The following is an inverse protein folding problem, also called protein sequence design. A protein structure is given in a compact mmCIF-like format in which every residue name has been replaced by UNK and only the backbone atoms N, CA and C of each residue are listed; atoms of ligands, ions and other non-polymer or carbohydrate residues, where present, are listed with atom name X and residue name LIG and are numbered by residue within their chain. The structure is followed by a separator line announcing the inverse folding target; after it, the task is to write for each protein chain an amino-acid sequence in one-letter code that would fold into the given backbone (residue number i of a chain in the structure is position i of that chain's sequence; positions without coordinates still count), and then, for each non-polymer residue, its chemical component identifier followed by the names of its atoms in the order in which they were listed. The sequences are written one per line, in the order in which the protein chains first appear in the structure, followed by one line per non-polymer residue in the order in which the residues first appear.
data_IF_932440454819
#
_entry.id   IF_932440454819
#
_cell.length_a   1.000
_cell.length_b   1.000
_cell.length_c   1.000
_cell.angle_alpha   90.00
_cell.angle_beta   90.00
_cell.angle_gamma   90.00
#
_symmetry.space_group_name_H-M   'P 1'
#
loop_
_entity.id
_entity.type
_entity.pdbx_description
1 polymer ?
#
# COMPACT_ATOMS: atom_id res chain seq x y z
N UNK A 1 -52.17 -24.46 53.34
CA UNK A 1 -53.39 -24.54 53.10
C UNK A 1 -54.18 -25.09 52.46
N UNK A 2 -54.59 -26.09 52.13
CA UNK A 2 -55.54 -26.64 51.07
C UNK A 2 -56.51 -25.57 50.03
N UNK A 3 -56.21 -25.74 48.89
CA UNK A 3 -57.38 -24.88 48.23
C UNK A 3 -58.56 -25.16 49.19
N UNK A 4 -58.98 -26.31 49.42
CA UNK A 4 -60.35 -26.48 49.86
C UNK A 4 -60.83 -26.38 51.52
N UNK A 5 -60.02 -25.46 52.16
CA UNK A 5 -59.68 -25.56 53.39
C UNK A 5 -59.94 -23.48 53.50
N UNK A 6 -59.70 -22.64 52.79
CA UNK A 6 -59.66 -21.38 52.47
C UNK A 6 -60.88 -20.80 52.44
N UNK A 7 -61.13 -20.40 53.88
CA UNK A 7 -62.18 -19.25 54.53
C UNK A 7 -62.17 -17.60 53.58
N UNK A 8 -62.88 -17.72 52.53
CA UNK A 8 -62.74 -16.31 51.81
C UNK A 8 -63.12 -15.00 52.50
N UNK A 9 -62.26 -14.73 53.62
CA UNK A 9 -62.66 -13.38 54.03
C UNK A 9 -61.56 -12.05 53.93
N UNK A 10 -62.41 -10.90 54.23
CA UNK A 10 -61.49 -9.68 53.64
C UNK A 10 -59.56 -9.61 54.34
N UNK A 11 -58.92 -9.87 53.74
CA UNK A 11 -57.35 -9.88 54.70
C UNK A 11 -57.13 -8.08 54.85
N UNK A 12 -57.30 -8.60 56.11
CA UNK A 12 -56.73 -6.55 56.51
C UNK A 12 -55.07 -6.94 56.33
N UNK A 13 -54.78 -5.56 55.71
CA UNK A 13 -53.44 -4.79 55.51
C UNK A 13 -52.56 -5.90 54.00
N UNK A 14 -53.86 -5.65 53.20
CA UNK A 14 -52.85 -6.72 51.72
C UNK A 14 -52.28 -5.22 51.16
N UNK A 15 -51.32 -5.29 50.65
CA UNK A 15 -50.22 -4.29 49.92
C UNK A 15 -50.83 -4.18 48.98
N UNK A 16 -50.98 -2.87 48.29
CA UNK A 16 -51.62 -2.72 46.93
C UNK A 16 -51.35 -3.13 45.93
N UNK A 17 -52.28 -3.75 44.98
CA UNK A 17 -51.77 -4.31 43.65
C UNK A 17 -51.18 -3.84 42.87
N UNK A 18 -51.06 -2.57 43.13
CA UNK A 18 -50.27 -1.80 42.26
C UNK A 18 -49.46 -0.97 42.92
N UNK A 19 -48.54 -0.54 41.98
CA UNK A 19 -47.21 0.48 43.21
C UNK A 19 -46.52 1.44 42.01
N UNK A 20 -47.22 2.63 42.41
CA UNK A 20 -46.46 3.53 41.21
C UNK A 20 -45.06 3.36 40.72
N UNK A 21 -44.69 3.09 39.41
CA UNK A 21 -43.09 3.06 38.54
C UNK A 21 -41.99 3.71 39.66
N UNK A 22 -42.88 5.01 39.64
CA UNK A 22 -41.52 5.92 40.28
C UNK A 22 -41.31 5.35 41.74
N UNK A 23 -41.68 5.04 42.46
CA UNK A 23 -41.82 5.11 43.90
C UNK A 23 -41.38 3.24 44.05
N UNK A 24 -40.70 3.08 43.21
CA UNK A 24 -39.61 1.77 42.97
C UNK A 24 -38.41 2.09 42.66
N UNK A 25 -37.37 2.01 42.70
CA UNK A 25 -36.00 2.54 43.00
C UNK A 25 -35.84 0.85 41.84
N UNK A 26 -35.32 1.55 40.70
CA UNK A 26 -34.24 0.59 39.74
C UNK A 26 -33.34 -0.08 40.45
N UNK A 27 -33.18 -1.55 39.89
CA UNK A 27 -31.85 -2.11 40.63
C UNK A 27 -30.93 -1.65 39.18
N UNK A 28 -29.83 -1.72 39.50
CA UNK A 28 -28.52 -2.03 38.23
C UNK A 28 -28.74 -3.18 37.38
N UNK A 29 -28.94 -2.66 36.10
CA UNK A 29 -28.33 -3.41 34.86
C UNK A 29 -27.39 -3.13 34.47
N UNK A 30 -27.28 -4.23 33.73
CA UNK A 30 -25.90 -3.98 32.63
C UNK A 30 -26.58 -4.41 31.34
N UNK A 31 -27.68 -5.07 31.04
CA UNK A 31 -28.28 -4.95 29.76
C UNK A 31 -29.51 -5.81 29.99
N UNK A 32 -30.39 -5.62 29.01
CA UNK A 32 -32.15 -6.18 28.62
C UNK A 32 -31.64 -7.12 27.59
N UNK A 33 -32.51 -8.12 27.80
CA UNK A 33 -32.42 -9.00 26.81
C UNK A 33 -34.15 -9.61 26.33
N UNK A 34 -33.84 -10.02 25.27
CA UNK A 34 -35.33 -10.45 24.56
C UNK A 34 -34.69 -11.84 24.04
N UNK A 35 -35.69 -12.81 24.07
CA UNK A 35 -35.94 -14.10 22.94
C UNK A 35 -37.53 -13.88 22.48
N UNK A 36 -37.15 -14.13 21.23
CA UNK A 36 -38.57 -14.21 20.15
C UNK A 36 -38.39 -15.09 19.35
N UNK A 37 -39.70 -15.56 18.48
CA UNK A 37 -39.48 -16.29 16.82
C UNK A 37 -39.40 -14.75 15.99
N UNK A 38 -38.40 -15.54 15.21
CA UNK A 38 -37.52 -14.38 14.22
C UNK A 38 -38.56 -14.61 13.22
N UNK A 39 -38.93 -13.42 13.13
CA UNK A 39 -39.71 -12.64 12.06
C UNK A 39 -39.42 -10.99 11.46
N UNK A 40 -38.89 -10.97 10.36
CA UNK A 40 -39.39 -9.74 9.94
C UNK A 40 -39.37 -7.90 10.43
N UNK A 41 -40.88 -8.41 11.29
CA UNK A 41 -41.45 -7.29 11.59
C UNK A 41 -40.93 -7.45 12.74
N UNK A 42 -40.57 -8.53 14.05
CA UNK A 42 -40.35 -8.24 15.25
C UNK A 42 -38.79 -8.32 15.09
N UNK A 43 -37.96 -8.47 14.22
CA UNK A 43 -36.18 -8.10 14.22
C UNK A 43 -36.44 -6.86 14.16
N UNK A 44 -37.07 -6.43 12.79
CA UNK A 44 -36.77 -4.96 12.52
C UNK A 44 -37.43 -3.36 13.76
N UNK A 45 -38.42 -4.48 14.45
CA UNK A 45 -38.82 -3.36 15.94
C UNK A 45 -37.47 -3.61 16.51
N UNK A 46 -37.56 -4.69 17.27
CA UNK A 46 -36.14 -5.05 18.24
C UNK A 46 -34.85 -3.92 17.72
N UNK A 47 -34.11 -3.76 16.68
CA UNK A 47 -33.35 -3.16 15.89
C UNK A 47 -33.53 -2.12 16.17
N UNK A 48 -34.85 -1.29 16.03
CA UNK A 48 -35.38 0.10 16.04
C UNK A 48 -35.15 0.52 17.68
N UNK A 49 -35.41 -0.38 18.15
CA UNK A 49 -34.99 0.07 19.51
C UNK A 49 -33.41 -0.63 20.28
N UNK A 50 -32.52 -0.12 19.30
CA UNK A 50 -31.39 -0.81 19.39
C UNK A 50 -30.73 -1.49 20.43
N UNK A 51 -31.63 -2.82 19.84
CA UNK A 51 -31.41 -4.10 20.30
C UNK A 51 -30.26 -4.76 19.41
N UNK A 52 -29.11 -5.84 19.81
CA UNK A 52 -28.21 -6.00 18.72
C UNK A 52 -28.36 -7.91 19.17
N UNK A 53 -28.19 -8.67 17.85
CA UNK A 53 -28.85 -10.05 17.79
C UNK A 53 -27.50 -10.51 18.30
N UNK A 54 -27.44 -11.44 19.06
CA UNK A 54 -26.13 -12.73 19.38
C UNK A 54 -26.39 -14.35 19.19
N UNK A 55 -28.23 -14.30 19.00
CA UNK A 55 -27.95 -15.99 18.78
C UNK A 55 -29.16 -15.84 18.01
N UNK A 56 -29.24 -16.90 17.02
CA UNK A 56 -30.49 -17.67 16.05
C UNK A 56 -30.26 -18.85 16.31
N UNK A 57 -31.21 -19.68 16.87
CA UNK A 57 -31.44 -21.45 17.10
C UNK A 57 -31.66 -21.76 15.44
N UNK A 58 -30.77 -23.01 15.34
CA UNK A 58 -30.52 -23.34 14.09
C UNK A 58 -31.94 -24.16 13.95
N UNK A 59 -32.72 -24.69 14.84
CA UNK A 59 -33.30 -25.45 14.86
C UNK A 59 -34.73 -24.53 14.97
N UNK A 60 -35.90 -25.38 13.89
CA UNK A 60 -37.60 -23.69 14.19
C UNK A 60 -38.11 -24.50 15.10
N UNK A 61 -38.59 -23.64 15.65
CA UNK A 61 -39.77 -24.06 16.73
C UNK A 61 -40.70 -25.46 16.05
N UNK A 62 -40.99 -26.51 16.77
CA UNK A 62 -42.03 -27.65 16.03
C UNK A 62 -43.91 -26.46 15.79
N UNK A 63 -43.51 -26.04 16.99
CA UNK A 63 -45.20 -25.06 16.87
C UNK A 63 -45.32 -23.88 15.97
N UNK A 64 -44.19 -23.23 15.84
CA UNK A 64 -44.52 -22.14 15.05
C UNK A 64 -43.54 -21.76 13.94
N UNK A 65 -42.74 -23.02 13.29
CA UNK A 65 -41.69 -23.10 12.10
C UNK A 65 -40.90 -21.91 11.94
N UNK A 66 -40.74 -20.97 13.22
CA UNK A 66 -39.33 -19.96 13.32
C UNK A 66 -38.74 -20.31 14.27
N UNK A 67 -37.56 -19.85 14.11
CA UNK A 67 -36.00 -20.30 14.64
C UNK A 67 -36.55 -18.92 15.96
N UNK A 68 -35.70 -19.59 16.95
CA UNK A 68 -35.88 -18.28 18.40
C UNK A 68 -34.36 -17.94 17.95
N UNK A 69 -35.07 -16.24 18.03
CA UNK A 69 -33.78 -15.07 18.02
C UNK A 69 -33.84 -14.45 19.63
N UNK A 70 -31.92 -14.52 20.33
CA UNK A 70 -31.78 -13.81 21.22
C UNK A 70 -31.39 -12.62 20.78
N UNK A 71 -31.80 -11.23 21.56
CA UNK A 71 -30.99 -9.94 21.50
C UNK A 71 -31.07 -9.47 22.25
N UNK A 72 -29.90 -8.60 22.28
CA UNK A 72 -29.57 -7.70 23.76
C UNK A 72 -29.09 -6.35 23.71
N UNK A 73 -29.94 -5.92 24.56
CA UNK A 73 -29.12 -3.95 24.42
C UNK A 73 -28.34 -4.12 25.93
N UNK A 74 -27.57 -3.33 25.80
CA UNK A 74 -26.46 -2.89 26.45
C UNK A 74 -27.30 -1.76 27.29
N UNK A 75 -27.02 -1.44 28.27
CA UNK A 75 -27.75 -0.36 29.73
C UNK A 75 -25.88 0.77 29.71
N UNK A 76 -26.55 1.79 29.54
CA UNK A 76 -25.69 2.54 30.54
C UNK A 76 -24.95 2.12 32.12
N UNK A 77 -24.33 1.83 32.30
CA UNK A 77 -23.77 1.25 33.79
C UNK A 77 -22.11 1.76 33.88
N UNK A 78 -22.10 2.66 34.81
CA UNK A 78 -20.31 2.82 35.23
C UNK A 78 -19.39 1.90 35.62
N UNK A 79 -19.97 0.53 35.76
CA UNK A 79 -18.95 -0.40 36.22
C UNK A 79 -18.64 -1.18 34.82
N UNK A 80 -18.71 -0.74 33.69
CA UNK A 80 -18.04 -1.81 32.59
C UNK A 80 -17.80 -0.59 31.60
N UNK A 81 -16.19 0.20 32.05
CA UNK A 81 -15.40 0.67 30.66
C UNK A 81 -15.48 0.32 29.56
N UNK A 82 -15.93 0.58 28.57
CA UNK A 82 -15.91 0.33 27.32
C UNK A 82 -15.41 1.61 26.32
N UNK A 83 -14.28 1.09 25.66
CA UNK A 83 -13.69 1.96 24.90
C UNK A 83 -13.64 2.15 23.26
N UNK A 84 -14.70 1.12 22.70
CA UNK A 84 -15.10 0.98 21.56
C UNK A 84 -15.97 1.78 21.04
N UNK A 85 -16.34 1.77 19.91
CA UNK A 85 -16.86 2.89 19.02
C UNK A 85 -18.60 2.49 18.28
N UNK A 86 -18.56 1.24 18.63
CA UNK A 86 -19.26 0.12 17.93
C UNK A 86 -21.21 0.68 18.52
N UNK A 87 -22.34 0.37 18.34
CA UNK A 87 -23.27 0.20 18.77
C UNK A 87 -23.73 -0.71 19.42
N UNK A 88 -22.93 -1.65 19.72
CA UNK A 88 -23.54 -2.59 20.69
C UNK A 88 -22.37 -2.52 22.12
N UNK A 89 -21.69 -1.43 22.83
CA UNK A 89 -20.88 -1.62 23.10
C UNK A 89 -20.52 -2.54 24.11
N UNK A 90 -19.96 -2.70 24.84
CA UNK A 90 -19.16 -3.78 25.35
C UNK A 90 -19.65 -5.35 24.78
N UNK A 91 -20.75 -5.41 24.32
CA UNK A 91 -21.11 -6.30 23.53
C UNK A 91 -20.55 -6.93 21.83
N UNK A 92 -20.05 -5.40 21.45
CA UNK A 92 -19.26 -5.81 20.21
C UNK A 92 -18.42 -6.74 19.36
N UNK A 93 -17.80 -7.39 20.61
CA UNK A 93 -16.85 -8.30 20.04
C UNK A 93 -17.88 -10.01 19.68
N UNK A 94 -19.02 -10.16 20.53
CA UNK A 94 -19.95 -11.04 20.36
C UNK A 94 -20.78 -11.25 19.58
N UNK A 95 -20.91 -9.53 19.02
CA UNK A 95 -22.32 -9.51 18.01
C UNK A 95 -21.11 -9.69 16.72
N UNK A 96 -19.91 -9.41 16.74
CA UNK A 96 -18.97 -9.51 15.51
C UNK A 96 -18.83 -11.06 15.34
N UNK A 97 -18.75 -11.94 16.82
CA UNK A 97 -18.99 -13.84 16.38
C UNK A 97 -20.19 -14.01 15.51
N UNK A 98 -20.89 -13.63 15.85
CA UNK A 98 -22.46 -13.94 15.51
C UNK A 98 -22.78 -13.60 14.53
N UNK A 99 -21.88 -12.45 13.72
CA UNK A 99 -22.17 -12.10 12.33
C UNK A 99 -21.35 -12.85 11.67
N UNK A 100 -20.13 -13.61 11.88
CA UNK A 100 -19.55 -14.58 10.94
C UNK A 100 -19.89 -15.65 11.28
N UNK A 101 -20.36 -16.30 12.28
CA UNK A 101 -21.68 -17.46 12.35
C UNK A 101 -22.30 -17.57 11.69
N UNK A 102 -23.16 -16.06 11.24
CA UNK A 102 -24.80 -16.46 10.91
C UNK A 102 -24.27 -16.49 9.11
N UNK A 103 -23.01 -16.08 8.69
CA UNK A 103 -22.32 -15.74 7.15
C UNK A 103 -22.46 -17.05 7.05
N UNK A 104 -22.02 -18.09 7.91
CA UNK A 104 -21.35 -19.31 7.50
C UNK A 104 -22.43 -20.71 7.88
N UNK A 105 -23.67 -19.83 8.30
CA UNK A 105 -24.52 -20.53 8.44
C UNK A 105 -25.83 -20.42 7.44
N UNK A 106 -25.77 -19.16 6.39
CA UNK A 106 -26.45 -19.11 5.39
C UNK A 106 -26.67 -19.93 4.38
N UNK A 107 -25.96 -20.71 3.90
CA UNK A 107 -25.50 -21.92 2.86
C UNK A 107 -26.14 -22.81 3.33
N UNK A 108 -26.87 -22.96 4.74
CA UNK A 108 -27.19 -24.59 5.27
C UNK A 108 -28.55 -24.12 5.57
N UNK A 109 -28.46 -23.84 7.04
CA UNK A 109 -29.59 -23.74 8.19
C UNK A 109 -30.26 -22.60 7.84
N UNK A 110 -29.94 -21.51 7.17
CA UNK A 110 -30.93 -20.15 6.59
C UNK A 110 -30.73 -20.02 5.43
N UNK A 111 -30.64 -20.93 4.96
CA UNK A 111 -30.67 -21.18 3.05
C UNK A 111 -31.96 -20.40 3.01
N UNK A 112 -33.19 -21.07 3.49
CA UNK A 112 -34.54 -20.00 3.09
C UNK A 112 -34.77 -19.25 3.83
N UNK A 113 -34.15 -18.32 4.53
CA UNK A 113 -34.17 -17.20 5.00
C UNK A 113 -35.07 -16.22 4.15
N UNK A 114 -35.34 -15.39 4.21
CA UNK A 114 -36.08 -14.17 3.12
C UNK A 114 -34.55 -13.10 2.48
N UNK A 115 -34.53 -12.58 1.44
CA UNK A 115 -33.22 -11.71 1.22
C UNK A 115 -32.92 -10.85 2.56
N UNK A 116 -34.51 -10.30 2.51
CA UNK A 116 -34.81 -8.90 3.30
C UNK A 116 -34.33 -9.41 4.66
N UNK A 117 -34.49 -10.81 5.36
CA UNK A 117 -34.91 -10.39 6.77
C UNK A 117 -32.73 -10.93 6.88
N UNK A 118 -32.29 -11.67 6.08
CA UNK A 118 -31.02 -12.14 6.10
C UNK A 118 -30.11 -11.04 5.95
N UNK A 119 -30.03 -10.04 5.39
CA UNK A 119 -29.82 -8.26 5.14
C UNK A 119 -29.98 -7.54 6.31
N UNK A 120 -31.25 -7.79 6.98
CA UNK A 120 -31.51 -7.16 8.34
C UNK A 120 -30.88 -7.32 9.72
N UNK A 121 -30.59 -8.83 9.59
CA UNK A 121 -29.54 -9.47 10.42
C UNK A 121 -28.45 -9.40 10.46
N UNK A 122 -27.75 -9.03 8.96
CA UNK A 122 -26.19 -8.61 8.74
C UNK A 122 -25.83 -7.33 9.38
N UNK A 123 -26.80 -6.43 8.18
CA UNK A 123 -26.65 -4.79 8.68
C UNK A 123 -25.28 -4.56 7.73
N UNK A 124 -25.05 -5.16 6.86
CA UNK A 124 -24.11 -4.81 5.87
C UNK A 124 -23.50 -3.29 6.31
N UNK A 125 -22.55 -3.11 5.65
CA UNK A 125 -22.50 -1.77 5.30
C UNK A 125 -22.51 -1.47 4.01
N UNK A 126 -23.47 -0.98 3.65
CA UNK A 126 -23.92 -0.32 2.13
C UNK A 126 -23.02 0.83 1.75
N UNK A 127 -23.11 1.43 1.97
CA UNK A 127 -22.46 2.41 1.69
C UNK A 127 -21.14 3.26 2.42
N UNK A 128 -19.71 2.95 1.38
CA UNK A 128 -18.26 3.28 1.90
C UNK A 128 -17.83 4.94 1.22
N UNK A 129 -17.25 5.27 2.02
CA UNK A 129 -16.65 6.78 1.97
C UNK A 129 -16.06 6.61 0.68
N UNK A 130 -15.73 8.14 0.07
CA UNK A 130 -14.79 8.15 -1.07
C UNK A 130 -13.63 7.63 -0.76
N UNK A 131 -13.08 7.91 0.56
CA UNK A 131 -11.90 7.56 1.06
C UNK A 131 -11.67 6.21 1.35
N UNK A 132 -12.40 5.50 1.96
CA UNK A 132 -12.16 3.87 2.00
C UNK A 132 -12.37 3.33 0.81
N UNK A 133 -12.83 3.53 -0.54
CA UNK A 133 -12.98 3.31 -1.86
C UNK A 133 -11.80 3.60 -2.68
N UNK A 134 -11.14 4.14 -1.85
CA UNK A 134 -9.71 4.79 -2.48
C UNK A 134 -8.43 4.29 -1.81
N UNK A 135 -8.63 3.86 -0.62
CA UNK A 135 -7.84 3.01 -0.01
C UNK A 135 -7.49 1.61 -0.29
N UNK A 136 -9.06 1.04 -0.93
CA UNK A 136 -9.51 0.03 -1.52
C UNK A 136 -9.34 -0.75 -0.87
N UNK A 137 -9.40 -2.18 -1.43
CA UNK A 137 -9.63 -3.71 -0.74
C UNK A 137 -7.77 -4.28 0.34
N UNK A 138 -7.87 -4.44 1.56
CA UNK A 138 -7.39 -4.73 1.96
C UNK A 138 -6.17 -6.06 1.45
N UNK A 139 -4.95 -5.96 1.72
CA UNK A 139 -4.09 -7.00 1.10
C UNK A 139 -4.43 -8.47 1.63
N UNK A 140 -5.60 -8.35 2.87
CA UNK A 140 -6.02 -9.73 3.81
C UNK A 140 -6.94 -10.14 2.51
N UNK A 141 -7.43 -9.18 1.87
CA UNK A 141 -8.51 -9.93 0.78
C UNK A 141 -8.43 -10.67 -0.22
N UNK A 142 -7.37 -10.71 -0.66
CA UNK A 142 -6.03 -11.53 -1.59
C UNK A 142 -5.81 -12.42 -1.09
N UNK A 143 -4.95 -12.49 0.72
CA UNK A 143 -3.99 -13.13 1.04
C UNK A 143 -4.60 -13.20 2.52
N UNK A 144 -5.14 -14.46 3.00
CA UNK A 144 -5.54 -14.53 4.54
C UNK A 144 -3.99 -15.63 5.24
N UNK A 145 -3.02 -14.92 5.66
CA UNK A 145 -1.84 -15.55 5.52
C UNK A 145 -1.10 -15.97 4.39
N UNK A 146 -0.56 -17.37 4.70
CA UNK A 146 -0.25 -18.02 3.28
C UNK A 146 -1.13 -18.62 2.80
N UNK A 147 -2.37 -18.64 2.27
CA UNK A 147 -3.08 -18.96 1.58
C UNK A 147 -3.69 -17.86 0.75
N UNK A 148 -3.38 -17.65 -0.47
CA UNK A 148 -4.49 -16.98 -2.18
C UNK A 148 -5.65 -17.25 -1.62
N UNK A 149 -6.24 -16.24 -1.23
CA UNK A 149 -8.11 -16.51 -1.83
C UNK A 149 -8.69 -16.69 -3.31
N UNK A 150 -7.89 -15.97 -3.74
CA UNK A 150 -8.06 -16.21 -5.23
C UNK A 150 -6.68 -15.85 -5.77
N UNK A 151 -6.71 -17.17 -6.94
CA UNK A 151 -5.79 -17.13 -7.92
C UNK A 151 -5.43 -16.32 -8.65
N UNK A 152 -4.31 -16.31 -9.51
CA UNK A 152 -3.95 -14.87 -10.78
C UNK A 152 -5.08 -15.32 -12.01
N UNK A 153 -5.53 -16.37 -12.27
CA UNK A 153 -6.29 -17.55 -12.74
C UNK A 153 -7.46 -16.85 -12.63
N UNK A 154 -8.07 -16.97 -11.25
CA UNK A 154 -9.48 -16.26 -11.34
C UNK A 154 -9.66 -14.99 -11.43
N UNK A 155 -8.29 -14.26 -11.36
CA UNK A 155 -8.50 -12.83 -11.49
C UNK A 155 -8.81 -12.62 -13.01
N UNK A 156 -8.04 -13.30 -13.56
CA UNK A 156 -8.79 -13.10 -15.40
C UNK A 156 -9.61 -13.60 -15.72
N UNK A 157 -10.38 -14.67 -14.96
CA UNK A 157 -11.88 -15.40 -15.34
C UNK A 157 -13.02 -13.97 -14.74
N UNK A 158 -12.54 -13.83 -13.62
CA UNK A 158 -13.39 -12.41 -13.26
C UNK A 158 -13.06 -11.31 -14.57
N UNK A 159 -12.52 -11.15 -14.67
CA UNK A 159 -11.67 -10.04 -16.01
C UNK A 159 -12.73 -10.40 -16.91
N UNK A 160 -12.55 -11.47 -17.56
CA UNK A 160 -13.12 -11.80 -18.86
C UNK A 160 -14.44 -12.08 -19.00
N UNK A 161 -14.91 -12.14 -17.37
CA UNK A 161 -16.62 -11.81 -17.31
C UNK A 161 -17.06 -10.54 -17.10
N UNK A 162 -16.11 -9.81 -16.84
CA UNK A 162 -16.17 -7.71 -16.84
C UNK A 162 -16.50 -7.57 -18.00
N UNK A 163 -15.54 -8.00 -18.63
CA UNK A 163 -15.86 -7.39 -20.31
C UNK A 163 -16.49 -8.22 -20.88
N UNK A 164 -17.82 -8.65 -20.67
CA UNK A 164 -18.53 -9.64 -21.25
C UNK A 164 -18.17 -10.21 -21.98
N UNK A 165 -16.94 -11.35 -21.70
CA UNK A 165 -16.52 -12.07 -23.28
C UNK A 165 -16.80 -13.66 -22.31
N UNK A 166 -17.34 -13.87 -21.32
CA UNK A 166 -17.84 -14.91 -20.86
C UNK A 166 -19.31 -14.96 -20.27
N UNK A 167 -20.19 -16.04 -20.06
CA UNK A 167 -21.23 -16.19 -19.10
C UNK A 167 -20.86 -16.47 -17.44
N UNK A 168 -22.19 -16.30 -16.88
CA UNK A 168 -21.36 -15.93 -15.33
C UNK A 168 -21.39 -17.49 -14.76
N UNK A 169 -21.45 -19.08 -15.15
CA UNK A 169 -21.16 -19.75 -15.58
C UNK A 169 -19.85 -20.03 -15.03
N UNK A 170 -18.78 -19.62 -15.61
CA UNK A 170 -17.70 -19.19 -15.79
C UNK A 170 -16.87 -18.87 -14.30
N UNK A 171 -17.56 -17.91 -13.66
CA UNK A 171 -17.19 -17.47 -12.12
C UNK A 171 -18.10 -17.77 -11.04
N UNK A 172 -18.98 -18.93 -10.75
CA UNK A 172 -19.92 -19.56 -10.07
C UNK A 172 -19.11 -19.69 -8.75
N UNK A 173 -18.04 -20.42 -8.73
CA UNK A 173 -17.01 -21.19 -8.00
C UNK A 173 -16.54 -20.26 -7.24
N UNK A 174 -16.41 -18.97 -7.51
CA UNK A 174 -16.08 -17.73 -6.67
C UNK A 174 -17.11 -17.02 -6.38
N UNK A 175 -18.40 -17.02 -6.70
CA UNK A 175 -19.33 -16.36 -6.11
C UNK A 175 -19.52 -15.93 -4.56
N UNK A 176 -19.00 -17.17 -4.34
CA UNK A 176 -19.44 -17.59 -2.52
C UNK A 176 -17.79 -16.72 -1.95
N UNK A 177 -16.74 -16.74 -2.43
CA UNK A 177 -15.30 -16.16 -1.88
C UNK A 177 -15.96 -14.68 -1.62
N UNK A 178 -16.22 -14.50 -3.15
CA UNK A 178 -16.67 -12.84 -3.16
C UNK A 178 -17.56 -12.26 -2.12
N UNK A 179 -18.48 -13.13 -1.89
CA UNK A 179 -19.99 -12.30 -0.85
C UNK A 179 -19.32 -12.08 0.15
N UNK A 180 -18.41 -13.24 0.87
CA UNK A 180 -18.00 -13.76 2.06
C UNK A 180 -16.97 -12.53 2.45
N UNK A 181 -16.06 -12.27 1.21
CA UNK A 181 -15.38 -10.95 1.39
C UNK A 181 -15.92 -9.29 1.32
N UNK A 182 -16.83 -9.47 0.59
CA UNK A 182 -17.45 -8.35 0.62
C UNK A 182 -18.53 -7.90 2.18
N UNK A 183 -19.38 -8.63 2.84
CA UNK A 183 -20.06 -8.71 3.83
C UNK A 183 -19.03 -9.52 5.23
N UNK A 184 -17.98 -9.86 5.36
CA UNK A 184 -17.14 -9.41 6.18
C UNK A 184 -16.22 -7.74 6.21
N UNK A 185 -16.84 -7.01 5.18
CA UNK A 185 -16.20 -5.86 4.91
C UNK A 185 -14.99 -5.73 4.72
N UNK A 186 -14.01 -6.85 4.34
CA UNK A 186 -12.97 -6.66 3.81
C UNK A 186 -12.63 -5.63 2.03
N UNK A 187 -13.50 -5.69 1.46
CA UNK A 187 -14.11 -5.04 0.41
C UNK A 187 -14.49 -3.52 -0.01
N UNK A 188 -13.92 -2.72 0.09
CA UNK A 188 -15.13 -1.54 0.21
C UNK A 188 -15.46 -0.94 -0.45
N UNK A 189 -16.90 -1.48 -0.90
CA UNK A 189 -17.66 -1.18 -2.27
C UNK A 189 -19.19 -1.18 -1.96
N UNK A 190 -19.43 0.56 -2.51
CA UNK A 190 -20.55 0.95 -2.55
C UNK A 190 -21.51 -0.09 -3.33
N UNK A 191 -22.48 -0.59 -2.63
CA UNK A 191 -23.88 -1.59 -3.68
C UNK A 191 -24.75 -0.86 -3.08
N UNK A 192 -25.91 -1.00 -4.32
CA UNK A 192 -27.45 -0.60 -3.89
C UNK A 192 -27.28 -2.07 -3.09
N UNK A 193 -29.10 -1.99 -2.30
CA UNK A 193 -29.71 -2.49 -1.15
C UNK A 193 -30.16 -4.08 -2.47
N UNK A 194 -30.89 -3.99 -3.67
CA UNK A 194 -30.84 -4.85 -4.45
C UNK A 194 -29.36 -5.39 -5.02
N UNK A 195 -28.40 -4.62 -4.86
CA UNK A 195 -27.03 -5.42 -5.46
C UNK A 195 -26.38 -6.71 -4.29
N UNK A 196 -26.66 -6.16 -3.55
CA UNK A 196 -26.44 -6.47 -1.76
C UNK A 196 -27.46 -7.89 -1.50
N UNK A 197 -28.89 -7.83 -2.11
CA UNK A 197 -29.48 -8.94 -1.79
C UNK A 197 -29.31 -10.12 -3.08
N UNK A 198 -28.67 -9.80 -4.04
CA UNK A 198 -28.09 -10.64 -5.37
C UNK A 198 -27.32 -11.23 -5.05
N UNK A 199 -26.15 -10.93 -4.47
CA UNK A 199 -24.55 -11.08 -4.24
C UNK A 199 -24.96 -12.10 -2.78
N UNK A 200 -25.63 -12.15 -1.97
CA UNK A 200 -26.13 -12.73 -0.56
C UNK A 200 -27.14 -13.81 -1.09
N UNK A 201 -27.52 -13.63 -2.04
CA UNK A 201 -28.90 -15.17 -2.34
C UNK A 201 -27.66 -16.14 -2.99
N UNK A 202 -26.99 -15.81 -4.20
CA UNK A 202 -25.76 -16.02 -5.00
C UNK A 202 -24.85 -16.93 -4.10
N UNK A 203 -24.22 -15.87 -3.29
CA UNK A 203 -22.86 -16.25 -2.50
C UNK A 203 -23.07 -16.47 -1.56
N UNK A 204 -23.85 -16.40 0.01
CA UNK A 204 -23.89 -16.87 0.74
C UNK A 204 -24.99 -18.04 0.80
N UNK A 205 -26.51 -17.86 0.37
CA UNK A 205 -27.02 -19.26 0.11
C UNK A 205 -27.40 -19.58 -0.54
N UNK A 206 -26.38 -20.03 -1.83
CA UNK A 206 -26.19 -20.52 -2.71
C UNK A 206 -27.53 -20.61 -3.53
N UNK A 207 -28.09 -20.15 -4.01
CA UNK A 207 -29.50 -20.20 -4.64
C UNK A 207 -29.03 -19.75 -6.08
N UNK A 208 -29.83 -20.38 -6.81
CA UNK A 208 -29.76 -19.88 -8.28
C UNK A 208 -30.80 -19.04 -8.86
N UNK A 209 -30.59 -18.12 -9.90
CA UNK A 209 -30.69 -17.00 -10.07
C UNK A 209 -32.24 -17.49 -10.51
N UNK A 210 -32.85 -18.51 -10.84
CA UNK A 210 -34.21 -18.93 -10.98
C UNK A 210 -35.07 -18.68 -9.80
N UNK A 211 -34.02 -19.02 -8.63
CA UNK A 211 -34.73 -18.67 -7.02
C UNK A 211 -34.59 -17.45 -6.72
N UNK A 212 -33.43 -16.67 -7.20
CA UNK A 212 -33.57 -15.14 -7.39
C UNK A 212 -34.51 -14.39 -7.61
N UNK A 213 -35.12 -14.52 -8.91
CA UNK A 213 -35.31 -14.31 -9.42
C UNK A 213 -36.92 -14.20 -8.92
N UNK A 214 -37.16 -15.14 -8.35
CA UNK A 214 -38.70 -16.03 -7.41
C UNK A 214 -39.11 -15.05 -6.54
N UNK A 215 -37.59 -14.79 -5.70
CA UNK A 215 -37.67 -14.54 -4.12
C UNK A 215 -37.72 -12.57 -4.59
N UNK A 216 -37.05 -12.18 -5.41
CA UNK A 216 -37.10 -10.67 -5.88
C UNK A 216 -37.57 -10.14 -6.87
N UNK A 217 -39.37 -10.44 -6.59
CA UNK A 217 -40.63 -10.65 -7.74
C UNK A 217 -40.70 -8.92 -8.28
N UNK A 218 -39.88 -8.28 -8.07
CA UNK A 218 -39.73 -6.93 -9.00
C UNK A 218 -38.83 -7.04 -9.87
N UNK A 219 -37.72 -7.84 -10.16
CA UNK A 219 -36.99 -7.98 -11.17
C UNK A 219 -37.06 -8.93 -12.27
N UNK A 220 -36.99 -8.41 -13.23
CA UNK A 220 -37.15 -9.60 -14.39
C UNK A 220 -35.85 -10.30 -14.25
N UNK A 221 -35.07 -11.86 -14.84
CA UNK A 221 -34.22 -12.56 -14.75
C UNK A 221 -33.13 -11.66 -15.42
N UNK A 222 -33.08 -10.73 -16.69
CA UNK A 222 -32.26 -9.91 -17.37
C UNK A 222 -31.93 -9.07 -16.49
N UNK A 223 -32.17 -8.65 -16.18
CA UNK A 223 -32.23 -7.41 -15.02
C UNK A 223 -31.01 -8.36 -13.33
N UNK A 224 -31.84 -8.80 -13.15
CA UNK A 224 -30.69 -9.93 -12.30
C UNK A 224 -29.56 -9.98 -12.33
N UNK A 225 -29.19 -10.20 -13.75
CA UNK A 225 -28.24 -10.63 -14.37
C UNK A 225 -27.09 -9.67 -14.78
N UNK A 226 -27.93 -8.42 -15.20
CA UNK A 226 -27.16 -7.10 -15.24
C UNK A 226 -26.82 -6.84 -14.01
N UNK A 227 -27.68 -6.71 -13.05
CA UNK A 227 -26.80 -6.13 -11.76
C UNK A 227 -26.00 -6.98 -11.02
N UNK A 228 -25.97 -8.38 -11.05
CA UNK A 228 -24.94 -9.31 -10.52
C UNK A 228 -23.91 -8.82 -11.41
N UNK A 229 -23.43 -8.81 -13.01
CA UNK A 229 -22.35 -8.44 -13.24
C UNK A 229 -22.12 -6.83 -13.22
N UNK A 230 -22.56 -5.79 -12.89
CA UNK A 230 -22.38 -4.81 -12.23
C UNK A 230 -21.68 -4.92 -10.82
N UNK A 231 -22.18 -5.81 -9.80
CA UNK A 231 -21.60 -6.56 -8.50
C UNK A 231 -20.39 -6.82 -8.79
N UNK A 232 -20.36 -8.00 -9.80
CA UNK A 232 -18.81 -8.76 -9.67
C UNK A 232 -17.69 -7.38 -10.21
N UNK A 233 -18.58 -6.44 -11.68
CA UNK A 233 -17.54 -5.31 -11.85
C UNK A 233 -16.88 -4.42 -10.89
N UNK A 234 -17.58 -4.10 -9.70
CA UNK A 234 -17.00 -3.59 -8.69
C UNK A 234 -16.55 -3.85 -7.75
N UNK A 235 -16.64 -5.61 -7.67
CA UNK A 235 -15.97 -6.00 -6.52
C UNK A 235 -14.43 -6.21 -6.89
N UNK A 236 -14.61 -6.78 -8.85
CA UNK A 236 -13.26 -7.06 -9.40
C UNK A 236 -12.14 -5.68 -9.29
N UNK A 237 -13.20 -4.57 -9.86
CA UNK A 237 -12.38 -3.13 -9.80
C UNK A 237 -11.77 -3.27 -8.19
N UNK A 238 -11.88 -3.44 -6.94
CA UNK A 238 -11.39 -3.10 -6.09
C UNK A 238 -10.10 -3.77 -5.72
N UNK A 239 -10.39 -5.87 -5.61
CA UNK A 239 -9.61 -6.66 -5.90
C UNK A 239 -8.48 -6.01 -6.72
N UNK A 240 -8.74 -6.10 -8.14
CA UNK A 240 -7.48 -5.37 -9.02
C UNK A 240 -6.88 -4.52 -8.34
N UNK A 241 -7.45 -3.05 -7.55
CA UNK A 241 -6.26 -2.14 -7.32
C UNK A 241 -5.64 -2.42 -5.85
N UNK A 242 -6.28 -3.37 -5.08
CA UNK A 242 -5.31 -4.14 -4.15
C UNK A 242 -3.96 -4.90 -4.29
N UNK A 243 -4.49 -6.00 -5.92
CA UNK A 243 -3.13 -6.72 -5.95
C UNK A 243 -2.41 -5.87 -6.60
N UNK A 244 -2.54 -4.68 -7.63
CA UNK A 244 -1.82 -3.96 -8.19
C UNK A 244 -1.03 -3.07 -7.25
N UNK A 245 -1.38 -2.82 -5.81
CA UNK A 245 -0.83 -2.34 -5.13
C UNK A 245 -0.04 -3.04 -4.08
N UNK A 246 -0.39 -4.57 -4.34
CA UNK A 246 1.09 -5.53 -3.48
C UNK A 246 2.19 -5.56 -4.70
N UNK A 247 1.60 -5.27 -5.85
CA UNK A 247 3.06 -5.60 -7.16
C UNK A 247 3.72 -4.41 -6.86
N UNK A 248 3.30 -3.12 -6.68
CA UNK A 248 4.08 -2.08 -6.61
C UNK A 248 4.86 -2.18 -5.06
N UNK A 249 4.25 -2.60 -4.07
CA UNK A 249 5.24 -2.63 -2.72
C UNK A 249 5.78 -3.90 -2.85
N UNK A 250 5.86 -4.88 -3.80
CA UNK A 250 7.22 -6.11 -4.00
C UNK A 250 8.63 -5.45 -5.34
N UNK A 251 7.56 -4.33 -6.32
CA UNK A 251 8.67 -3.76 -6.79
C UNK A 251 10.16 -3.21 -6.51
N UNK A 252 11.18 -3.65 -6.75
CA UNK A 252 12.22 -2.57 -6.22
C UNK A 252 12.47 -1.39 -6.68
N UNK A 253 12.25 -0.39 -5.61
CA UNK A 253 11.92 1.00 -5.81
C UNK A 253 13.02 1.45 -6.24
N UNK A 254 13.30 2.30 -7.63
CA UNK A 254 14.82 3.04 -7.65
C UNK A 254 14.96 3.94 -6.72
N UNK A 255 16.22 3.85 -6.08
CA UNK A 255 16.30 4.69 -4.88
C UNK A 255 16.19 6.78 -5.30
N UNK A 256 15.19 6.83 -5.06
CA UNK A 256 15.23 8.56 -5.55
C UNK A 256 16.64 9.22 -5.00
N UNK A 257 17.27 9.28 -6.38
CA UNK A 257 18.58 10.20 -6.54
C UNK A 257 17.80 11.78 -6.49
N UNK A 258 18.18 11.87 -4.93
CA UNK A 258 18.00 13.67 -4.33
C UNK A 258 18.87 14.33 -5.00
N UNK A 259 18.88 14.84 -6.27
CA UNK A 259 19.76 15.53 -6.66
C UNK A 259 19.74 16.99 -6.05
N UNK A 260 20.53 16.75 -5.00
CA UNK A 260 21.02 17.87 -4.07
C UNK A 260 22.33 19.02 -5.35
N UNK A 261 21.68 20.03 -5.46
CA UNK A 261 22.55 20.77 -5.68
C UNK A 261 23.65 20.72 -5.27
N UNK A 262 25.00 20.21 -5.95
CA UNK A 262 25.97 20.56 -5.27
C UNK A 262 26.96 21.68 -4.51
N UNK A 263 27.06 21.03 -3.39
CA UNK A 263 27.60 22.66 -2.14
C UNK A 263 28.81 23.18 -3.06
N UNK A 264 29.30 22.99 -4.24
CA UNK A 264 30.38 23.47 -5.07
C UNK A 264 29.49 24.99 -6.29
N UNK A 265 29.81 25.80 -6.66
CA UNK A 265 29.22 26.21 -7.97
C UNK A 265 30.57 25.42 -9.00
N UNK A 266 29.97 25.29 -10.12
CA UNK A 266 30.79 24.90 -11.47
C UNK A 266 31.66 25.64 -11.67
N UNK A 267 31.24 27.34 -11.06
CA UNK A 267 32.42 28.63 -11.37
C UNK A 267 33.54 27.89 -10.23
N UNK A 268 33.24 27.90 -9.09
CA UNK A 268 34.58 27.68 -8.22
C UNK A 268 35.20 26.31 -8.08
N UNK A 269 34.49 25.32 -8.70
CA UNK A 269 35.39 24.45 -9.12
C UNK A 269 36.23 24.55 -10.40
N UNK A 270 35.86 25.15 -11.38
CA UNK A 270 36.64 25.21 -12.48
C UNK A 270 37.87 26.41 -11.96
N UNK A 271 37.41 27.39 -11.17
CA UNK A 271 38.77 28.23 -10.27
C UNK A 271 39.61 27.19 -9.48
N UNK A 272 38.93 26.46 -8.40
CA UNK A 272 40.06 25.89 -8.14
C UNK A 272 40.97 24.79 -8.85
N UNK A 273 40.21 24.27 -10.34
CA UNK A 273 41.10 23.27 -10.79
C UNK A 273 41.89 24.25 -11.56
N UNK A 274 41.76 25.50 -12.13
CA UNK A 274 42.75 26.67 -11.94
C UNK A 274 43.96 26.78 -11.70
N UNK A 275 43.50 26.92 -10.22
CA UNK A 275 44.52 27.39 -9.18
C UNK A 275 44.98 26.37 -9.24
N UNK A 276 45.27 25.29 -9.24
CA UNK A 276 46.15 23.91 -8.97
C UNK A 276 46.75 24.03 -10.28
N UNK A 277 45.73 24.14 -11.31
CA UNK A 277 47.13 23.67 -12.56
C UNK A 277 48.12 25.23 -12.73
N UNK A 278 48.16 26.58 -11.93
CA UNK A 278 48.33 27.39 -11.93
C UNK A 278 50.00 27.57 -10.44
N UNK A 279 49.67 26.96 -9.95
CA UNK A 279 50.27 25.74 -8.88
C UNK A 279 51.24 25.11 -9.46
N UNK A 280 50.95 23.79 -9.89
CA UNK A 280 51.81 22.83 -10.87
C UNK A 280 52.90 23.70 -11.58
N UNK A 281 52.35 24.73 -12.21
CA UNK A 281 52.45 25.28 -13.70
C UNK A 281 54.38 26.11 -12.72
N UNK A 282 53.29 27.02 -11.90
CA UNK A 282 54.69 27.33 -11.04
C UNK A 282 56.21 26.25 -10.36
N UNK A 283 55.07 25.69 -9.58
CA UNK A 283 55.78 24.39 -9.15
C UNK A 283 57.28 23.95 -10.03
N UNK A 284 56.49 23.31 -11.62
CA UNK A 284 57.72 23.38 -12.34
C UNK A 284 57.98 24.51 -12.98
N UNK A 285 58.22 25.90 -12.76
CA UNK A 285 59.17 26.47 -13.70
C UNK A 285 59.73 27.04 -12.45
N UNK A 286 59.64 26.77 -11.02
CA UNK A 286 60.27 26.97 -10.10
C UNK A 286 61.35 26.05 -9.76
N UNK A 287 60.78 24.32 -10.46
CA UNK A 287 62.14 23.48 -10.59
C UNK A 287 63.10 23.50 -11.89
N UNK A 288 62.31 24.70 -12.51
CA UNK A 288 62.89 24.82 -14.02
C UNK A 288 64.15 25.99 -13.53
N UNK A 289 63.60 26.63 -12.96
CA UNK A 289 64.88 27.65 -12.92
C UNK A 289 65.55 27.81 -11.71
N UNK A 290 66.78 27.02 -12.16
CA UNK A 290 67.62 27.42 -10.60
C UNK A 290 68.72 28.46 -11.02
N UNK A 291 68.46 28.78 -9.34
CA UNK A 291 69.10 30.31 -9.75
C UNK A 291 70.80 30.69 -9.82
N UNK A 292 71.36 29.19 -10.51
CA UNK A 292 72.60 29.26 -10.53
C UNK A 292 72.57 29.01 -12.11
N UNK A 293 71.93 29.39 -12.74
CA UNK A 293 71.64 28.89 -13.98
C UNK A 293 71.46 30.55 -14.51
N UNK A 294 70.87 31.69 -13.56
CA UNK A 294 70.26 32.96 -14.15
C UNK A 294 71.33 33.86 -13.95
N UNK A 295 72.65 33.13 -12.58
CA UNK A 295 74.07 34.22 -13.07
C UNK A 295 74.89 33.81 -14.07
N UNK A 296 74.67 32.95 -15.04
CA UNK A 296 75.23 33.13 -16.00
C UNK A 296 74.82 34.11 -17.25
N UNK A 297 73.82 34.79 -17.04
CA UNK A 297 73.20 36.06 -17.86
C UNK A 297 73.22 37.20 -16.94
N UNK A 298 73.61 37.02 -15.44
CA UNK A 298 73.83 38.50 -14.63
C UNK A 298 75.53 39.00 -15.62
N UNK A 299 74.63 40.44 -15.65
CA UNK A 299 75.78 41.94 -16.52
C UNK A 299 76.44 42.19 -15.21
N UNK A 300 77.58 41.96 -14.52
CA UNK A 300 78.17 42.42 -14.06
C UNK A 300 78.98 43.73 -14.96
N UNK A 301 78.44 44.84 -15.45
CA UNK A 301 79.26 45.79 -15.89
C UNK A 301 79.28 46.98 -15.10
N UNK A 302 80.18 47.13 -14.35
CA UNK A 302 80.36 48.99 -13.78
C UNK A 302 80.09 49.82 -14.90
N UNK A 303 79.48 50.80 -14.38
CA UNK A 303 79.12 51.99 -14.81
C UNK A 303 80.27 52.72 -15.48
N UNK A 304 81.73 52.59 -15.21
CA UNK A 304 82.34 52.78 -15.91
C UNK A 304 82.98 52.54 -17.06
N UNK A 305 82.50 50.71 -17.18
CA UNK A 305 82.81 50.49 -18.70
C UNK A 305 81.98 50.92 -19.65
N UNK A 306 80.91 50.97 -19.43
CA UNK A 306 79.45 51.88 -20.26
C UNK A 306 80.37 53.18 -21.13
N UNK A 307 80.52 54.11 -19.78
CA UNK A 307 81.05 55.44 -20.36
C UNK A 307 82.15 55.70 -21.40
N UNK A 308 83.31 54.18 -21.29
CA UNK A 308 84.17 54.37 -21.89
C UNK A 308 83.85 53.82 -23.27
N UNK A 309 82.66 52.94 -23.36
CA UNK A 309 82.20 53.07 -24.64
C UNK A 309 81.47 53.62 -25.37
N UNK A 310 80.57 54.68 -24.96
CA UNK A 310 80.12 55.66 -25.39
C UNK A 310 80.46 56.67 -25.74
N UNK A 311 81.97 57.22 -24.90
CA UNK A 311 82.72 58.54 -25.57
C UNK A 311 83.62 58.47 -26.42
N UNK A 312 83.37 57.23 -27.98
CA UNK A 312 84.23 57.40 -28.84
C UNK A 312 83.15 58.14 -30.13
N UNK A 313 82.05 59.01 -29.37
CA UNK A 313 81.13 59.37 -30.00
C UNK A 313 81.03 60.77 -30.94
N UNK A 314 82.41 60.63 -31.45
CA UNK A 314 82.15 61.72 -32.98
C UNK A 314 82.85 61.38 -34.44
N UNK A 315 82.66 60.08 -34.53
CA UNK A 315 82.67 59.41 -36.03
C UNK A 315 81.85 58.22 -36.24
N UNK A 316 80.86 58.91 -36.90
CA UNK A 316 79.09 57.56 -37.65
C UNK A 316 79.31 56.68 -37.28
N UNK A 317 78.36 56.76 -36.17
CA UNK A 317 77.22 54.84 -36.01
C UNK A 317 77.55 54.63 -36.99
N UNK A 318 77.51 53.29 -37.41
CA UNK A 318 77.05 52.48 -38.18
C UNK A 318 75.99 51.95 -37.88
N UNK A 319 75.04 51.34 -39.09
CA UNK A 319 73.68 51.01 -38.96
C UNK A 319 73.34 49.65 -38.48
N UNK A 320 73.94 49.23 -37.49
CA UNK A 320 73.79 47.79 -37.27
C UNK A 320 73.57 48.10 -35.30
N UNK A 321 74.00 49.53 -34.71
CA UNK A 321 73.48 49.42 -33.21
C UNK A 321 74.40 48.45 -32.11
N UNK A 322 75.08 47.41 -32.72
CA UNK A 322 75.59 47.02 -31.78
C UNK A 322 77.18 47.43 -30.95
N UNK A 323 77.21 47.59 -29.67
CA UNK A 323 77.66 48.31 -29.26
C UNK A 323 78.07 46.60 -28.07
N UNK A 324 79.61 46.58 -28.12
CA UNK A 324 80.21 45.15 -27.53
C UNK A 324 81.02 45.56 -26.18
N UNK A 325 80.42 45.57 -25.03
CA UNK A 325 81.54 45.22 -23.75
C UNK A 325 81.48 44.36 -23.57
N UNK A 326 82.98 44.65 -23.10
CA UNK A 326 83.85 42.52 -22.35
C UNK A 326 83.56 42.51 -21.25
N UNK A 327 82.91 41.58 -21.29
CA UNK A 327 82.77 40.33 -20.00
C UNK A 327 82.99 39.62 -19.65
N UNK A 328 83.52 39.30 -18.32
CA UNK A 328 84.83 38.83 -18.11
C UNK A 328 84.21 37.53 -16.93
N UNK A 329 84.13 36.24 -17.94
CA UNK A 329 83.70 34.79 -17.39
C UNK A 329 84.35 33.87 -18.66
N UNK A 330 85.11 32.80 -17.55
CA UNK A 330 85.49 31.87 -17.74
C UNK A 330 85.00 30.66 -18.24
N UNK A 331 84.52 29.78 -19.30
CA UNK A 331 83.77 28.99 -20.04
C UNK A 331 83.94 27.46 -19.41
N UNK A 332 82.88 27.22 -18.38
CA UNK A 332 82.70 25.71 -17.94
C UNK A 332 82.59 24.79 -18.76
N UNK A 333 83.35 23.67 -19.17
CA UNK A 333 83.21 22.36 -19.54
C UNK A 333 81.75 21.56 -19.71
N UNK A 334 81.41 20.60 -20.57
CA UNK A 334 80.35 20.13 -21.23
C UNK A 334 80.40 19.14 -20.27
N UNK A 335 79.66 18.73 -19.19
CA UNK A 335 78.85 17.73 -18.55
C UNK A 335 77.77 16.71 -19.43
N UNK A 336 78.07 15.33 -18.94
CA UNK A 336 77.22 14.13 -19.75
C UNK A 336 75.75 14.43 -19.85
N UNK A 337 75.47 13.36 -20.75
CA UNK A 337 74.18 12.74 -20.95
C UNK A 337 73.31 11.78 -20.21
N UNK A 338 72.43 12.00 -19.78
CA UNK A 338 71.89 10.72 -18.98
C UNK A 338 70.56 10.36 -20.08
N UNK A 339 70.29 9.22 -20.32
CA UNK A 339 69.76 8.24 -20.61
C UNK A 339 67.84 8.51 -20.10
N UNK A 340 67.12 9.45 -20.84
CA UNK A 340 65.34 9.11 -19.90
C UNK A 340 65.00 8.13 -21.38
N UNK A 341 64.36 7.24 -20.50
CA UNK A 341 63.94 5.91 -21.19
C UNK A 341 62.15 6.63 -21.65
N UNK A 342 61.72 6.48 -23.04
CA UNK A 342 60.51 6.18 -23.52
C UNK A 342 60.09 5.10 -23.51
N UNK A 343 59.04 4.97 -22.88
CA UNK A 343 58.08 4.04 -22.83
C UNK A 343 57.30 4.07 -23.41
N UNK A 344 56.75 3.17 -24.70
CA UNK A 344 55.83 3.47 -25.89
C UNK A 344 54.83 2.59 -25.20
N UNK A 345 53.85 2.19 -24.97
CA UNK A 345 52.69 1.37 -25.41
C UNK A 345 51.96 1.49 -26.28
N UNK A 346 52.51 0.26 -27.33
CA UNK A 346 51.27 0.11 -28.45
C UNK A 346 50.30 -0.81 -28.14
N UNK A 347 49.04 -0.53 -29.01
CA UNK A 347 47.79 -1.12 -28.83
C UNK A 347 48.27 -2.74 -29.74
N UNK A 348 48.03 -4.07 -29.63
CA UNK A 348 47.89 -5.07 -30.59
C UNK A 348 46.56 -6.20 -29.74
N UNK A 349 45.50 -5.95 -30.22
CA UNK A 349 44.88 -6.36 -31.70
C UNK A 349 45.39 -8.16 -31.98
N UNK A 350 44.36 -9.10 -31.54
CA UNK A 350 44.86 -10.23 -31.24
C UNK A 350 43.70 -10.88 -32.03
N UNK A 351 43.71 -11.67 -33.38
CA UNK A 351 42.89 -12.22 -34.32
C UNK A 351 43.71 -13.54 -34.65
N UNK A 352 42.93 -15.09 -35.05
CA UNK A 352 43.23 -15.79 -35.78
C UNK A 352 44.52 -16.99 -35.16
N UNK A 353 44.61 -17.51 -34.96
CA UNK A 353 43.93 -18.93 -35.69
C UNK A 353 44.20 -20.28 -34.99
N UNK A 354 43.27 -20.98 -34.50
CA UNK A 354 42.85 -22.33 -35.24
C UNK A 354 43.91 -24.13 -34.81
N UNK A 355 43.39 -24.79 -34.00
CA UNK A 355 42.95 -26.41 -34.56
C UNK A 355 42.04 -27.01 -33.44
N UNK A 356 41.30 -27.79 -34.31
CA UNK A 356 40.55 -29.00 -34.12
C UNK A 356 40.55 -29.85 -32.83
N UNK A 357 39.51 -30.37 -32.32
CA UNK A 357 39.72 -31.92 -31.62
C UNK A 357 37.86 -31.69 -31.56
N UNK A 358 37.41 -33.13 -32.59
CA UNK A 358 36.52 -34.11 -32.61
C UNK A 358 35.03 -34.36 -31.58
N UNK A 359 34.48 -34.69 -32.33
CA UNK A 359 33.25 -35.54 -31.65
C UNK A 359 32.09 -35.22 -29.46
N UNK A 360 31.17 -35.23 -29.75
CA UNK A 360 30.23 -36.12 -30.22
C UNK A 360 28.88 -35.90 -29.74
N UNK A 361 27.64 -36.44 -30.84
CA UNK A 361 26.22 -36.28 -30.80
C UNK A 361 25.44 -36.95 -29.43
N UNK A 362 24.83 -36.55 -29.23
CA UNK A 362 23.57 -37.13 -27.98
C UNK A 362 22.22 -36.85 -27.76
N UNK A 363 21.21 -37.05 -28.75
CA UNK A 363 20.08 -36.42 -27.88
C UNK A 363 20.00 -37.68 -26.84
N UNK A 364 19.22 -36.92 -25.81
CA UNK A 364 17.77 -37.62 -25.36
C UNK A 364 17.14 -36.63 -24.94
#
# INVERSE_FOLDING_TARGET
VSLMEEQIKPRVNLPPLLVGLHERHPEKLHYIGVSFGLTQHLYNFWRKHNFVPFYIGQIPSAITGEHTCMMLKPLDNDEIEYKGKGPGGFFEPFYQDFRHRFIRLLCSTFRSFSPALALSVLDPKISFSEQEMQVGASTESISRGKRLLLSPYDMQRLESYTKNLADYHLILDLVPSLAHLYFDEMVPTSLSYSQAAILLCMGLQNHDIDHVEAELKQLGRQQVLALFSKVVKKLHGQLHKAAAKEIESTLPRLKQISMQPHGTSVDEDLKNAAKEVTEKMNESLQSMLNPEDLQQYAIEGREADFEEALQNGDRKISKSGLISVKGGVKKREKGKKEKKERKHIKRKGNASGDTQTKKKKSRI
#
